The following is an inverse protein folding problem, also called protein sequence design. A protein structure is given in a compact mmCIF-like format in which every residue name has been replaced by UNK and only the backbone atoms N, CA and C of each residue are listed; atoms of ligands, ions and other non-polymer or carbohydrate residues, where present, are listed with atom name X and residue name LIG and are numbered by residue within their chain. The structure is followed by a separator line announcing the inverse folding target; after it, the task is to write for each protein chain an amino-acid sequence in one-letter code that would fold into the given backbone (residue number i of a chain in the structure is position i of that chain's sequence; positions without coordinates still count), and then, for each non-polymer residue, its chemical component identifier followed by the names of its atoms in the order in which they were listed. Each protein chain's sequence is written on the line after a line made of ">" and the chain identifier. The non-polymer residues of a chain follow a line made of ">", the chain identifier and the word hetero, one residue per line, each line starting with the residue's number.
data_IF_435575826340
#
_entry.id   IF_435575826340
#
_cell.length_a   1.000
_cell.length_b   1.000
_cell.length_c   1.000
_cell.angle_alpha   90.00
_cell.angle_beta   90.00
_cell.angle_gamma   90.00
#
_symmetry.space_group_name_H-M   'P 1'
#
loop_
_entity.id
_entity.type
_entity.pdbx_description
1 polymer ?
#
# COMPACT_ATOMS: atom_id res chain seq x y z
N UNK A 1 4.64 -59.01 43.30
CA UNK A 1 3.96 -58.58 44.79
C UNK A 1 5.12 -57.90 45.35
N UNK A 2 5.68 -56.41 45.73
CA UNK A 2 6.36 -55.90 46.35
C UNK A 2 7.09 -56.60 47.70
N UNK A 3 8.15 -56.94 48.34
CA UNK A 3 8.52 -57.39 49.70
C UNK A 3 7.82 -56.89 50.26
N UNK A 4 7.48 -58.04 52.02
CA UNK A 4 7.19 -56.90 53.35
C UNK A 4 7.64 -55.81 53.44
N UNK A 5 9.11 -56.29 53.82
CA UNK A 5 10.34 -55.20 54.16
C UNK A 5 9.98 -53.44 53.28
N UNK A 6 9.49 -53.77 52.26
CA UNK A 6 9.28 -52.45 51.20
C UNK A 6 8.32 -51.63 51.40
N UNK A 7 6.55 -52.20 51.68
CA UNK A 7 5.95 -51.89 52.11
C UNK A 7 5.73 -51.28 53.25
N UNK A 8 6.39 -51.85 54.32
CA UNK A 8 6.68 -51.85 55.85
C UNK A 8 7.22 -50.22 56.00
N UNK A 9 8.92 -49.97 55.07
CA UNK A 9 9.31 -49.12 54.88
C UNK A 9 8.62 -47.83 54.77
N UNK A 10 7.88 -48.16 53.03
CA UNK A 10 7.43 -47.01 52.84
C UNK A 10 5.99 -46.34 53.88
N UNK A 11 5.01 -47.45 54.32
CA UNK A 11 4.21 -46.74 55.33
C UNK A 11 4.99 -46.78 56.48
N UNK A 12 6.00 -46.76 57.10
CA UNK A 12 6.88 -46.35 58.29
C UNK A 12 7.49 -44.58 57.47
N UNK A 13 7.93 -44.55 56.41
CA UNK A 13 8.91 -43.53 56.10
C UNK A 13 8.09 -42.83 54.77
N UNK A 14 6.82 -42.34 55.03
CA UNK A 14 5.63 -41.73 54.41
C UNK A 14 6.73 -40.44 53.59
N UNK A 15 7.80 -40.64 52.96
CA UNK A 15 8.60 -39.48 52.07
C UNK A 15 7.20 -38.61 51.34
N UNK A 16 6.76 -37.61 51.82
CA UNK A 16 6.24 -36.67 50.85
C UNK A 16 6.73 -36.43 49.76
N UNK A 17 6.42 -37.34 48.67
CA UNK A 17 7.01 -36.97 46.77
C UNK A 17 6.50 -36.03 45.96
N UNK A 18 5.09 -35.91 46.86
CA UNK A 18 4.15 -34.83 46.25
C UNK A 18 4.51 -33.77 46.64
N UNK A 19 4.99 -33.34 47.60
CA UNK A 19 5.30 -31.65 47.65
C UNK A 19 6.55 -31.30 47.07
N UNK A 20 7.69 -32.09 47.23
CA UNK A 20 8.50 -31.71 46.05
C UNK A 20 8.27 -31.59 44.45
N UNK A 21 7.20 -32.79 44.64
CA UNK A 21 6.77 -32.84 43.16
C UNK A 21 5.97 -31.87 42.75
N UNK A 22 5.07 -31.18 43.23
CA UNK A 22 4.50 -29.82 43.26
C UNK A 22 5.37 -28.95 43.12
N UNK A 23 6.46 -28.87 43.88
CA UNK A 23 7.24 -27.47 43.74
C UNK A 23 8.44 -27.51 42.76
N UNK A 24 8.83 -28.73 42.19
CA UNK A 24 9.53 -29.00 41.05
C UNK A 24 8.35 -28.50 39.63
N UNK A 25 7.36 -28.98 39.92
CA UNK A 25 6.28 -28.55 38.75
C UNK A 25 5.92 -26.98 38.69
N UNK A 26 5.73 -26.63 39.91
CA UNK A 26 5.33 -24.80 39.91
C UNK A 26 6.89 -24.43 39.79
N UNK A 27 7.83 -24.26 39.88
CA UNK A 27 9.06 -23.96 39.38
C UNK A 27 9.54 -24.14 37.74
N UNK A 28 8.60 -25.55 37.51
CA UNK A 28 8.93 -25.41 35.87
C UNK A 28 8.26 -25.01 35.51
N UNK A 29 7.06 -24.99 35.72
CA UNK A 29 5.85 -23.93 34.97
C UNK A 29 6.32 -22.85 34.64
N UNK A 30 6.93 -22.23 36.48
CA UNK A 30 7.03 -20.66 35.91
C UNK A 30 7.96 -20.41 34.73
N UNK A 31 9.32 -21.17 35.21
CA UNK A 31 10.53 -21.16 34.19
C UNK A 31 9.57 -21.14 32.70
N UNK A 32 9.04 -22.24 32.28
CA UNK A 32 7.95 -22.50 30.94
C UNK A 32 7.04 -21.04 31.09
N UNK A 33 6.59 -20.46 31.41
CA UNK A 33 5.51 -19.14 31.78
C UNK A 33 6.82 -18.39 31.20
N UNK A 34 7.63 -17.70 31.95
CA UNK A 34 8.75 -16.68 31.55
C UNK A 34 9.72 -16.75 30.51
N UNK A 35 10.01 -18.28 30.25
CA UNK A 35 10.21 -18.27 28.40
C UNK A 35 9.59 -18.17 28.12
N UNK A 36 8.25 -18.35 27.55
CA UNK A 36 7.34 -17.87 26.90
C UNK A 36 7.00 -16.55 26.96
N UNK A 37 6.90 -15.95 27.86
CA UNK A 37 6.96 -14.25 27.71
C UNK A 37 7.99 -14.26 27.34
N UNK A 38 9.27 -13.92 27.55
CA UNK A 38 10.59 -13.61 26.70
C UNK A 38 10.52 -14.18 25.50
N UNK A 39 10.21 -15.37 24.86
CA UNK A 39 10.13 -15.66 23.53
C UNK A 39 9.31 -14.93 22.37
N UNK A 40 7.70 -15.02 23.15
CA UNK A 40 6.90 -14.54 22.58
C UNK A 40 6.73 -12.80 22.48
N UNK A 41 7.50 -12.34 23.21
CA UNK A 41 8.05 -10.42 22.96
C UNK A 41 6.61 -9.99 23.76
N UNK A 42 6.63 -8.86 23.76
CA UNK A 42 5.44 -7.61 23.35
C UNK A 42 4.47 -7.79 22.07
N UNK A 43 3.70 -8.93 21.82
CA UNK A 43 2.98 -8.51 20.59
C UNK A 43 2.17 -6.85 20.29
N UNK A 44 2.12 -6.43 20.79
CA UNK A 44 1.90 -4.67 20.85
C UNK A 44 2.60 -3.75 21.28
N UNK A 45 3.81 -3.99 20.73
CA UNK A 45 4.79 -3.10 20.80
C UNK A 45 4.22 -2.16 19.82
N UNK A 46 4.78 -0.87 20.03
CA UNK A 46 4.46 -0.10 18.95
C UNK A 46 5.52 1.10 19.27
N UNK A 47 5.91 1.63 18.41
CA UNK A 47 6.96 2.38 17.79
C UNK A 47 6.11 3.69 17.89
N UNK A 48 6.49 5.11 17.87
CA UNK A 48 6.18 6.51 17.55
C UNK A 48 6.84 7.26 17.52
N UNK A 49 6.02 7.77 15.74
CA UNK A 49 6.95 9.19 15.02
C UNK A 49 6.38 10.49 15.87
N UNK A 50 6.71 11.06 16.65
CA UNK A 50 6.23 12.52 16.81
C UNK A 50 6.63 13.80 15.98
N UNK A 51 5.28 14.20 15.43
CA UNK A 51 4.96 14.55 14.65
C UNK A 51 4.57 16.35 14.55
N UNK A 52 4.87 16.46 15.80
CA UNK A 52 4.65 18.03 16.46
C UNK A 52 5.56 18.40 17.32
N UNK A 53 4.91 19.58 17.99
CA UNK A 53 5.83 20.20 19.32
C UNK A 53 5.37 19.37 20.59
N UNK A 54 6.03 19.11 21.56
CA UNK A 54 5.80 18.25 22.56
C UNK A 54 4.56 18.90 23.43
N UNK A 55 3.50 17.86 23.87
CA UNK A 55 2.85 18.36 24.64
C UNK A 55 1.21 18.29 23.83
N UNK A 56 1.83 17.95 22.04
CA UNK A 56 0.24 18.54 21.39
C UNK A 56 -0.37 17.45 21.32
N UNK A 57 -0.01 15.81 21.58
CA UNK A 57 0.02 15.06 21.69
C UNK A 57 -0.09 14.20 19.94
N UNK A 58 0.93 15.09 19.26
CA UNK A 58 0.97 14.64 17.70
C UNK A 58 2.05 13.96 17.86
N UNK A 59 1.36 12.12 17.80
CA UNK A 59 2.16 11.34 17.47
C UNK A 59 1.50 9.75 16.61
N UNK A 60 2.38 9.38 15.30
CA UNK A 60 1.75 8.36 15.28
C UNK A 60 2.49 7.67 15.29
N UNK A 61 2.00 6.30 15.92
CA UNK A 61 1.96 5.09 16.61
C UNK A 61 1.91 3.97 15.04
N UNK A 62 2.51 3.18 15.57
CA UNK A 62 2.48 2.00 14.39
C UNK A 62 3.12 0.64 15.08
N UNK A 63 2.62 -0.38 15.20
CA UNK A 63 2.92 -1.69 15.65
C UNK A 63 4.06 -2.06 15.33
N UNK A 64 5.33 -2.43 16.23
CA UNK A 64 6.69 -2.57 15.83
C UNK A 64 6.46 -3.59 14.80
N UNK A 65 5.97 -4.82 14.72
CA UNK A 65 5.63 -5.89 13.59
C UNK A 65 5.55 -5.46 11.89
N UNK A 66 4.51 -4.26 12.01
CA UNK A 66 4.51 -3.80 11.04
C UNK A 66 5.31 -3.22 9.92
N UNK A 67 6.44 -2.36 10.68
CA UNK A 67 7.32 -1.76 10.95
C UNK A 67 8.68 -2.95 10.09
N UNK A 68 8.67 -3.78 11.12
CA UNK A 68 9.41 -4.72 10.66
C UNK A 68 9.17 -5.41 9.29
N UNK A 69 8.08 -5.29 8.77
CA UNK A 69 7.84 -6.15 7.69
C UNK A 69 8.05 -5.52 6.11
N UNK A 70 8.91 -6.02 5.12
CA UNK A 70 9.04 -5.01 4.51
C UNK A 70 7.72 -5.23 3.49
N UNK A 71 7.84 -4.47 2.03
CA UNK A 71 7.61 -4.52 1.23
C UNK A 71 7.54 -6.46 0.23
N UNK A 72 6.52 -6.73 0.44
CA UNK A 72 6.74 -8.37 -0.14
C UNK A 72 7.03 -8.38 -1.72
N UNK A 73 7.39 -7.84 -2.97
CA UNK A 73 7.53 -7.18 -3.73
C UNK A 73 8.70 -6.22 -4.06
N UNK A 74 9.05 -6.21 -2.95
CA UNK A 74 10.57 -5.50 -2.94
C UNK A 74 11.47 -6.21 -3.55
N UNK A 75 11.43 -7.50 -3.97
CA UNK A 75 12.68 -8.37 -4.34
C UNK A 75 12.15 -8.44 -5.91
N UNK A 76 10.78 -7.76 -6.09
CA UNK A 76 10.61 -8.07 -7.22
C UNK A 76 11.05 -6.74 -8.21
N UNK A 77 11.64 -5.83 -7.20
CA UNK A 77 12.23 -4.42 -8.00
C UNK A 77 14.11 -5.25 -8.28
N UNK A 78 13.79 -5.76 -9.92
CA UNK A 78 15.15 -5.90 -10.12
C UNK A 78 16.15 -4.40 -9.73
N UNK A 79 17.01 -4.37 -9.43
CA UNK A 79 18.17 -3.37 -9.70
C UNK A 79 18.75 -3.63 -11.11
N UNK A 80 18.14 -3.27 -12.72
CA UNK A 80 18.70 -3.60 -13.78
C UNK A 80 19.04 -1.24 -13.86
N UNK A 81 20.55 -1.64 -14.36
CA UNK A 81 20.81 0.33 -14.33
C UNK A 81 20.74 0.50 -15.53
N UNK A 82 20.96 1.32 -16.41
CA UNK A 82 20.40 1.65 -17.90
C UNK A 82 22.11 1.55 -18.59
N UNK A 83 22.16 1.08 -19.57
CA UNK A 83 23.79 1.20 -20.15
C UNK A 83 23.77 2.33 -20.72
N UNK A 84 24.84 2.80 -20.21
CA UNK A 84 25.51 4.53 -20.47
C UNK A 84 25.70 4.42 -21.86
N UNK A 85 25.15 5.02 -23.25
CA UNK A 85 25.35 5.52 -23.99
C UNK A 85 26.94 5.85 -24.58
N UNK A 86 27.73 5.52 -25.44
CA UNK A 86 29.29 6.21 -26.10
C UNK A 86 28.50 7.07 -27.12
N UNK A 87 27.13 6.98 -27.94
CA UNK A 87 26.93 8.13 -28.81
C UNK A 87 26.82 7.24 -30.53
N UNK A 88 27.71 6.60 -30.41
CA UNK A 88 27.63 5.44 -31.61
C UNK A 88 26.86 4.81 -32.05
N UNK A 89 26.18 4.31 -31.12
CA UNK A 89 24.95 3.13 -31.32
C UNK A 89 23.64 3.73 -32.04
N UNK A 90 22.77 2.92 -32.66
CA UNK A 90 21.72 3.34 -33.58
C UNK A 90 20.58 3.63 -32.30
N UNK A 91 19.71 4.14 -32.78
CA UNK A 91 18.51 4.50 -31.71
C UNK A 91 17.06 3.79 -32.48
N UNK A 92 16.36 3.61 -31.17
CA UNK A 92 15.29 2.49 -31.45
C UNK A 92 14.66 3.11 -32.67
N UNK A 93 14.17 4.15 -33.04
CA UNK A 93 13.23 4.95 -33.86
C UNK A 93 14.04 4.82 -35.77
N UNK A 94 15.05 4.29 -35.39
CA UNK A 94 16.12 3.96 -36.77
C UNK A 94 15.66 2.40 -36.90
N UNK A 95 15.89 1.71 -35.67
CA UNK A 95 15.40 0.14 -35.99
C UNK A 95 14.50 -0.22 -36.08
N UNK A 96 13.75 0.25 -35.32
CA UNK A 96 12.39 -0.81 -35.06
C UNK A 96 11.28 0.15 -35.86
N UNK A 97 10.33 -0.51 -36.02
CA UNK A 97 8.71 0.37 -36.86
C UNK A 97 7.81 0.57 -35.21
N UNK A 98 7.25 1.57 -35.86
CA UNK A 98 6.04 2.41 -35.06
C UNK A 98 6.53 2.55 -33.65
N UNK A 99 7.95 2.85 -33.69
CA UNK A 99 8.53 3.83 -32.18
C UNK A 99 7.83 5.04 -31.90
N UNK A 100 6.97 5.32 -30.97
CA UNK A 100 6.69 6.58 -30.78
C UNK A 100 6.84 7.42 -29.58
N UNK A 101 7.21 7.06 -28.51
CA UNK A 101 7.37 7.44 -27.59
C UNK A 101 8.82 6.89 -27.36
N UNK A 102 9.24 6.25 -27.12
CA UNK A 102 10.76 5.65 -27.19
C UNK A 102 11.89 5.55 -27.95
N UNK A 103 11.57 6.75 -28.98
CA UNK A 103 12.39 6.89 -30.11
C UNK A 103 14.08 6.61 -30.05
N UNK A 104 14.59 7.88 -28.83
CA UNK A 104 15.98 8.04 -28.47
C UNK A 104 16.53 7.26 -27.62
N UNK A 105 16.15 6.09 -27.23
CA UNK A 105 16.72 5.15 -26.25
C UNK A 105 17.67 4.70 -27.47
N UNK A 106 18.70 3.70 -27.03
CA UNK A 106 19.59 3.32 -27.54
C UNK A 106 18.93 1.71 -27.65
N UNK A 107 19.39 0.79 -28.98
CA UNK A 107 18.69 -0.29 -28.75
C UNK A 107 18.58 -1.58 -27.63
N UNK A 108 19.74 -1.41 -26.67
CA UNK A 108 19.75 -2.13 -25.19
C UNK A 108 19.23 -1.62 -24.75
N UNK A 109 19.04 -0.03 -24.05
CA UNK A 109 18.43 0.92 -23.45
C UNK A 109 16.46 0.13 -23.68
N UNK A 110 16.60 0.25 -25.03
CA UNK A 110 14.75 -0.27 -25.19
C UNK A 110 14.71 -1.41 -25.05
N UNK A 111 15.39 -2.58 -25.88
CA UNK A 111 14.96 -4.17 -24.89
C UNK A 111 15.87 -4.15 -23.40
N UNK A 112 16.41 -3.21 -22.90
CA UNK A 112 15.74 -3.04 -21.03
C UNK A 112 14.78 -2.86 -20.64
N UNK A 113 14.18 -1.89 -21.35
CA UNK A 113 12.95 -1.33 -20.61
C UNK A 113 11.98 -2.01 -21.04
N UNK A 114 11.83 -2.74 -22.10
CA UNK A 114 11.36 -3.96 -22.73
C UNK A 114 10.87 -5.17 -21.66
N UNK A 115 11.81 -5.83 -21.72
CA UNK A 115 12.24 -6.81 -20.15
C UNK A 115 11.68 -6.13 -19.30
N UNK A 116 11.74 -5.29 -18.08
CA UNK A 116 11.40 -4.36 -17.10
C UNK A 116 10.12 -4.33 -17.35
N UNK A 117 9.63 -3.83 -18.28
CA UNK A 117 7.83 -3.69 -18.22
C UNK A 117 7.57 -5.05 -18.20
N UNK A 118 7.84 -6.14 -19.13
CA UNK A 118 7.16 -7.30 -18.84
C UNK A 118 7.25 -7.62 -17.49
N UNK A 119 8.06 -7.52 -16.82
CA UNK A 119 8.36 -8.13 -15.39
C UNK A 119 7.13 -7.62 -14.24
N UNK A 120 7.55 -6.13 -14.21
CA UNK A 120 6.50 -5.06 -13.74
C UNK A 120 4.98 -4.79 -14.01
N UNK A 121 4.48 -5.77 -15.09
CA UNK A 121 3.42 -5.55 -16.12
C UNK A 121 2.82 -6.69 -15.64
N UNK A 122 3.74 -7.99 -16.49
CA UNK A 122 2.50 -8.80 -16.97
C UNK A 122 3.69 -10.02 -16.93
N UNK A 123 4.01 -10.61 -15.50
CA UNK A 123 5.14 -11.69 -15.57
C UNK A 123 4.53 -12.97 -15.89
N UNK A 124 3.84 -13.38 -16.17
CA UNK A 124 3.09 -14.52 -16.31
C UNK A 124 3.22 -14.51 -17.76
N UNK A 125 2.44 -13.82 -18.47
CA UNK A 125 2.34 -13.83 -20.29
C UNK A 125 3.56 -13.54 -20.95
N UNK A 126 4.36 -12.42 -20.71
CA UNK A 126 5.49 -12.16 -21.08
C UNK A 126 5.29 -10.99 -21.91
N UNK A 127 5.96 -11.05 -23.18
CA UNK A 127 5.85 -9.79 -24.33
C UNK A 127 4.38 -10.48 -24.52
N UNK A 128 3.98 -11.37 -25.11
CA UNK A 128 3.13 -11.13 -25.88
C UNK A 128 1.54 -10.83 -25.75
N UNK A 129 1.27 -10.63 -23.75
CA UNK A 129 0.64 -9.47 -23.64
C UNK A 129 0.28 -8.30 -24.21
N UNK A 130 1.14 -7.71 -24.65
CA UNK A 130 1.25 -6.69 -25.46
C UNK A 130 1.42 -6.67 -27.17
N UNK A 131 1.97 -7.76 -27.73
CA UNK A 131 2.70 -8.11 -28.59
C UNK A 131 2.08 -9.11 -29.43
N UNK A 132 1.32 -9.63 -28.65
CA UNK A 132 0.79 -11.24 -29.44
C UNK A 132 1.78 -12.17 -29.47
N UNK A 133 1.27 -13.49 -30.03
CA UNK A 133 2.07 -14.79 -30.17
C UNK A 133 2.98 -15.22 -31.81
N UNK A 134 3.27 -13.71 -32.37
CA UNK A 134 3.73 -13.56 -33.69
C UNK A 134 5.40 -13.54 -33.32
N UNK A 135 6.18 -13.65 -34.24
CA UNK A 135 7.81 -12.88 -34.33
C UNK A 135 7.83 -11.85 -34.20
N UNK A 136 9.16 -11.48 -33.96
CA UNK A 136 9.82 -9.75 -33.52
C UNK A 136 9.36 -8.67 -34.75
N UNK A 137 9.20 -9.26 -36.04
CA UNK A 137 8.72 -8.50 -37.06
C UNK A 137 7.20 -7.94 -37.27
N UNK A 138 6.77 -8.67 -36.45
CA UNK A 138 5.23 -8.16 -35.91
C UNK A 138 5.09 -7.54 -34.95
N UNK A 139 5.93 -7.27 -33.71
CA UNK A 139 6.06 -6.42 -32.79
C UNK A 139 5.97 -4.74 -33.16
N UNK A 140 5.88 -4.41 -34.44
CA UNK A 140 5.73 -2.68 -34.68
C UNK A 140 3.88 -3.15 -34.78
N UNK A 141 3.28 -3.72 -34.47
CA UNK A 141 1.76 -3.76 -34.68
C UNK A 141 1.05 -3.20 -33.36
N UNK A 142 0.04 -2.16 -33.84
CA UNK A 142 -0.93 -1.65 -33.01
C UNK A 142 -2.02 -2.69 -32.75
N UNK A 143 -2.21 -4.13 -32.74
CA UNK A 143 -3.43 -4.59 -33.07
C UNK A 143 -4.05 -5.02 -31.73
N UNK A 144 -3.36 -4.86 -30.48
CA UNK A 144 -3.67 -5.35 -28.88
C UNK A 144 -3.91 -4.34 -28.76
N UNK A 145 -5.12 -3.96 -27.91
CA UNK A 145 -5.00 -2.83 -27.05
C UNK A 145 -4.17 -2.78 -25.72
N UNK A 146 -3.78 -3.64 -25.45
CA UNK A 146 -2.58 -3.52 -24.27
C UNK A 146 -1.42 -2.81 -24.94
N UNK A 147 -1.28 -2.89 -26.09
CA UNK A 147 0.16 -2.15 -26.64
C UNK A 147 -0.51 -0.50 -26.44
N UNK A 148 -1.83 -0.05 -26.88
CA UNK A 148 -2.20 1.17 -27.18
C UNK A 148 -2.43 1.58 -25.90
N UNK A 149 -2.53 0.94 -25.02
CA UNK A 149 -2.89 1.37 -23.29
C UNK A 149 -1.39 1.58 -22.78
N UNK A 150 -0.14 0.86 -23.13
CA UNK A 150 0.92 0.57 -22.84
C UNK A 150 1.83 1.72 -23.40
N UNK A 151 1.73 2.24 -24.42
CA UNK A 151 2.35 3.72 -25.11
C UNK A 151 2.03 4.65 -24.43
N UNK A 152 0.38 4.32 -23.66
CA UNK A 152 0.04 5.70 -22.74
C UNK A 152 0.22 5.94 -21.31
N UNK A 153 0.61 4.44 -20.85
CA UNK A 153 1.31 4.47 -19.67
C UNK A 153 2.74 4.81 -19.49
N UNK A 154 3.34 4.76 -20.36
CA UNK A 154 4.48 4.66 -20.67
C UNK A 154 4.43 6.95 -20.45
N UNK A 155 3.99 7.25 -21.17
CA UNK A 155 3.81 9.16 -21.49
C UNK A 155 3.31 9.18 -19.96
N UNK A 156 2.35 8.48 -19.34
CA UNK A 156 1.87 9.21 -18.04
C UNK A 156 3.07 8.93 -16.96
N UNK A 157 4.19 7.87 -17.28
CA UNK A 157 5.32 7.91 -16.00
C UNK A 157 6.24 8.77 -16.44
N UNK A 158 6.63 8.77 -17.59
CA UNK A 158 7.53 10.31 -18.17
C UNK A 158 6.75 11.32 -17.54
N UNK A 159 5.29 11.89 -17.81
CA UNK A 159 5.03 13.08 -16.98
C UNK A 159 4.81 13.39 -16.01
N UNK A 160 4.79 11.98 -14.86
CA UNK A 160 4.98 11.87 -13.26
C UNK A 160 5.78 12.27 -12.75
N UNK A 161 7.04 11.95 -13.53
CA UNK A 161 8.59 11.84 -13.02
C UNK A 161 9.37 13.48 -13.29
N UNK A 162 8.71 13.39 -14.19
CA UNK A 162 9.22 14.90 -14.75
C UNK A 162 8.87 16.05 -14.20
N UNK A 163 7.10 16.15 -14.59
CA UNK A 163 6.48 17.59 -14.10
C UNK A 163 5.69 17.06 -12.84
N UNK A 164 5.81 16.17 -12.15
CA UNK A 164 4.85 16.07 -10.56
C UNK A 164 6.25 15.86 -9.41
N UNK A 165 7.30 16.48 -9.96
CA UNK A 165 8.77 16.48 -8.80
C UNK A 165 8.42 16.62 -7.62
N UNK A 166 7.68 18.00 -7.39
CA UNK A 166 6.88 17.84 -5.74
C UNK A 166 6.41 17.19 -5.09
N UNK A 167 5.58 16.11 -5.84
CA UNK A 167 5.16 14.88 -5.16
C UNK A 167 6.28 14.44 -4.81
N UNK A 168 6.52 13.56 -6.07
CA UNK A 168 7.18 12.00 -6.21
C UNK A 168 8.33 11.84 -6.24
N UNK A 169 9.33 13.42 -5.77
CA UNK A 169 10.30 13.10 -5.54
C UNK A 169 10.80 14.76 -4.18
N UNK A 170 9.78 14.86 -3.49
CA UNK A 170 9.52 16.15 -2.54
C UNK A 170 11.16 15.12 -1.81
N UNK A 171 11.02 14.35 -1.39
CA UNK A 171 11.99 14.27 -0.05
C UNK A 171 13.49 13.34 -0.67
N UNK A 172 13.14 12.72 -1.54
CA UNK A 172 14.47 12.00 -2.40
C UNK A 172 13.98 12.07 -3.95
N UNK A 173 15.18 11.82 -4.54
CA UNK A 173 14.48 11.58 -6.17
C UNK A 173 14.73 9.86 -6.56
N UNK A 174 13.20 9.55 -6.34
CA UNK A 174 12.34 8.62 -6.09
C UNK A 174 11.69 7.99 -7.45
N UNK A 175 10.52 9.13 -7.81
CA UNK A 175 9.93 8.62 -9.42
C UNK A 175 9.17 7.52 -8.69
N UNK A 176 8.24 7.41 -10.06
CA UNK A 176 7.11 6.34 -10.17
C UNK A 176 7.72 5.06 -11.06
N UNK A 177 7.64 3.91 -11.03
CA UNK A 177 7.55 2.91 -12.45
C UNK A 177 6.05 2.12 -12.60
N UNK A 178 6.29 1.68 -13.81
CA UNK A 178 5.21 0.37 -13.97
C UNK A 178 4.74 -0.14 -12.46
N UNK A 179 5.69 -1.16 -12.17
CA UNK A 179 5.68 -1.50 -10.24
C UNK A 179 5.13 -0.75 -9.33
N UNK A 180 5.22 0.59 -9.11
CA UNK A 180 4.39 1.21 -8.19
C UNK A 180 2.77 0.67 -8.00
N UNK A 181 2.39 1.07 -9.10
CA UNK A 181 0.66 0.35 -9.59
C UNK A 181 0.73 -1.28 -10.31
N UNK A 182 1.05 -1.46 -10.75
CA UNK A 182 1.04 -2.75 -11.33
C UNK A 182 0.94 -4.04 -10.26
N UNK A 183 2.28 -3.95 -9.60
CA UNK A 183 2.82 -5.05 -9.01
C UNK A 183 2.84 -6.80 -9.26
N UNK A 184 3.49 -6.53 -10.62
CA UNK A 184 4.15 -7.73 -11.53
C UNK A 184 2.20 -8.38 -11.85
N UNK A 185 0.94 -7.61 -12.01
CA UNK A 185 -0.02 -7.85 -12.90
C UNK A 185 -0.58 -6.76 -13.60
N UNK A 186 -1.19 -7.37 -14.50
CA UNK A 186 -1.70 -6.99 -15.76
C UNK A 186 -2.89 -5.84 -15.42
N UNK A 187 -3.57 -6.48 -14.46
CA UNK A 187 -4.66 -4.97 -13.69
C UNK A 187 -4.07 -4.36 -12.28
N UNK A 188 -3.68 -3.39 -11.92
CA UNK A 188 -3.32 -2.93 -10.79
C UNK A 188 -4.27 -3.37 -9.35
N UNK A 189 -4.06 -3.63 -8.38
CA UNK A 189 -5.27 -4.43 -7.33
C UNK A 189 -5.87 -2.68 -6.55
N UNK A 190 -5.35 -1.96 -6.84
CA UNK A 190 -5.68 -1.13 -5.46
C UNK A 190 -6.07 0.52 -6.60
N UNK A 191 -7.44 -0.16 -7.21
CA UNK A 191 -7.82 0.45 -8.18
C UNK A 191 -9.52 0.92 -7.80
N UNK A 192 -10.35 1.89 -7.97
CA UNK A 192 -11.63 1.91 -7.16
C UNK A 192 -12.85 2.75 -8.86
N UNK A 193 -13.98 3.12 -8.16
CA UNK A 193 -14.61 2.70 -9.10
C UNK A 193 -15.70 3.87 -8.78
N UNK A 194 -16.50 4.50 -9.38
CA UNK A 194 -17.66 5.01 -9.27
C UNK A 194 -18.83 4.05 -8.82
N UNK A 195 -19.26 4.14 -7.32
CA UNK A 195 -20.13 3.01 -6.69
C UNK A 195 -21.34 3.79 -5.95
N UNK A 196 -21.37 4.96 -6.23
CA UNK A 196 -22.75 5.93 -6.05
C UNK A 196 -23.58 5.67 -6.94
N UNK A 197 -25.36 5.79 -6.75
CA UNK A 197 -25.66 5.95 -5.46
C UNK A 197 -25.62 4.60 -4.82
N UNK A 198 -25.42 4.71 -3.52
CA UNK A 198 -24.92 3.20 -2.61
C UNK A 198 -26.31 2.93 -1.91
N UNK A 199 -27.52 4.14 -1.80
CA UNK A 199 -29.02 3.71 -1.44
C UNK A 199 -29.65 4.48 -2.59
N UNK A 200 -29.86 3.30 -3.37
CA UNK A 200 -30.95 3.19 -4.88
C UNK A 200 -32.31 3.93 -4.50
N UNK A 201 -32.75 3.57 -3.11
CA UNK A 201 -34.03 3.98 -2.61
C UNK A 201 -34.28 5.87 -2.66
N UNK A 202 -33.33 6.15 -2.12
CA UNK A 202 -33.37 7.66 -2.35
C UNK A 202 -32.11 8.38 -3.03
N UNK A 203 -32.17 9.60 -3.25
CA UNK A 203 -31.81 11.22 -3.70
C UNK A 203 -31.13 11.89 -3.23
N UNK A 204 -30.17 12.60 -3.88
CA UNK A 204 -29.59 13.56 -2.99
C UNK A 204 -28.42 13.08 -2.31
N UNK A 205 -28.08 14.08 -1.36
CA UNK A 205 -27.05 13.38 -0.11
C UNK A 205 -27.30 11.84 0.28
N UNK A 206 -28.95 11.49 0.82
CA UNK A 206 -29.01 9.91 1.37
C UNK A 206 -28.27 9.11 0.50
N UNK A 207 -28.45 9.10 -0.72
CA UNK A 207 -28.18 8.25 -1.80
C UNK A 207 -26.97 7.97 -1.67
N UNK A 208 -25.57 8.96 -1.53
CA UNK A 208 -24.11 8.81 -1.44
C UNK A 208 -23.45 8.40 0.07
N UNK A 209 -24.00 8.05 1.10
CA UNK A 209 -23.74 7.90 2.32
C UNK A 209 -24.42 6.71 3.48
N UNK A 210 -24.38 6.71 4.59
CA UNK A 210 -24.99 5.42 4.92
C UNK A 210 -24.62 4.62 5.13
N UNK A 211 -24.08 3.65 4.46
CA UNK A 211 -23.62 2.68 4.33
C UNK A 211 -21.87 2.65 4.44
N UNK A 212 -21.70 1.45 4.97
CA UNK A 212 -20.15 1.14 4.62
C UNK A 212 -19.84 0.60 3.60
N UNK A 213 -18.71 1.59 2.67
CA UNK A 213 -18.14 1.01 1.70
C UNK A 213 -16.52 0.80 1.86
N UNK A 214 -15.62 0.59 0.87
CA UNK A 214 -14.33 0.56 0.74
C UNK A 214 -13.81 1.40 0.66
N UNK A 215 -14.71 2.37 -0.16
CA UNK A 215 -14.30 3.77 -0.36
C UNK A 215 -14.61 4.48 0.54
N UNK A 216 -15.71 4.77 1.60
CA UNK A 216 -16.06 5.42 3.15
C UNK A 216 -15.12 4.80 4.05
N UNK A 217 -14.02 3.87 3.49
CA UNK A 217 -12.85 3.62 4.42
C UNK A 217 -14.21 2.22 5.70
N UNK A 218 -14.90 1.70 5.66
CA UNK A 218 -15.94 1.18 6.08
C UNK A 218 -16.52 2.01 7.01
N UNK A 219 -16.60 3.47 6.95
CA UNK A 219 -17.42 4.29 7.88
C UNK A 219 -18.84 4.33 6.82
N UNK A 220 -19.61 5.09 7.54
CA UNK A 220 -20.93 5.89 7.25
C UNK A 220 -21.15 6.75 6.25
N UNK A 221 -20.06 7.60 5.82
CA UNK A 221 -19.41 9.02 5.20
C UNK A 221 -20.00 8.55 3.85
N UNK A 222 -19.70 9.57 2.75
CA UNK A 222 -20.24 9.89 1.96
C UNK A 222 -18.93 8.99 1.00
N UNK A 223 -19.83 7.97 -0.01
CA UNK A 223 -18.50 6.62 -0.66
C UNK A 223 -18.30 8.06 -2.31
N UNK A 224 -18.63 8.85 -2.17
CA UNK A 224 -18.57 9.68 -3.62
C UNK A 224 -17.17 10.77 -3.33
N UNK A 225 -16.63 10.42 -2.34
CA UNK A 225 -15.55 11.20 -2.35
C UNK A 225 -14.21 11.61 -2.97
N UNK A 226 -14.03 10.72 -3.47
CA UNK A 226 -12.81 10.15 -4.58
C UNK A 226 -13.63 10.93 -6.04
N UNK A 227 -15.09 11.03 -6.37
CA UNK A 227 -15.41 10.90 -7.64
C UNK A 227 -15.45 12.86 -7.24
N UNK A 228 -16.20 13.35 -6.50
CA UNK A 228 -16.02 14.35 -6.03
C UNK A 228 -14.57 15.28 -6.18
N UNK A 229 -13.70 14.73 -6.07
CA UNK A 229 -12.28 15.44 -5.56
C UNK A 229 -11.45 15.03 -6.28
N UNK A 230 -11.59 13.78 -6.84
CA UNK A 230 -10.11 13.56 -7.33
C UNK A 230 -10.34 13.28 -9.08
N UNK A 231 -11.79 12.97 -9.24
CA UNK A 231 -11.98 13.44 -11.14
C UNK A 231 -13.07 14.45 -11.00
N UNK A 232 -13.74 15.47 -10.49
CA UNK A 232 -14.39 16.09 -10.62
C UNK A 232 -13.91 17.45 -9.99
N UNK A 233 -12.98 17.49 -9.76
CA UNK A 233 -12.14 18.65 -9.27
C UNK A 233 -12.60 19.74 -8.32
N UNK A 234 -13.98 19.13 -7.01
CA UNK A 234 -14.55 20.38 -6.35
C UNK A 234 -13.91 20.91 -5.37
N UNK A 235 -14.27 21.62 -4.79
CA UNK A 235 -13.30 22.24 -3.10
C UNK A 235 -13.76 21.26 -2.34
N UNK A 236 -12.23 21.26 -1.63
CA UNK A 236 -12.02 20.47 -0.37
C UNK A 236 -12.09 21.58 0.58
N UNK A 237 -11.69 22.51 0.49
CA UNK A 237 -11.10 23.60 1.95
C UNK A 237 -13.41 23.73 2.58
N UNK A 238 -13.46 23.98 3.76
CA UNK A 238 -14.84 23.60 4.17
C UNK A 238 -14.81 24.57 5.29
N UNK A 239 -13.72 24.87 5.69
CA UNK A 239 -13.50 26.12 6.79
C UNK A 239 -13.40 27.86 6.45
N UNK A 240 -13.62 28.35 7.23
CA UNK A 240 -13.32 29.82 7.22
C UNK A 240 -12.02 30.29 7.73
N UNK A 241 -11.47 31.21 7.26
CA UNK A 241 -9.83 31.54 7.80
C UNK A 241 -10.24 32.87 8.50
N UNK A 242 -11.64 33.59 8.58
CA UNK A 242 -11.85 34.31 9.56
C UNK A 242 -12.75 34.03 10.42
N UNK A 243 -13.19 34.90 11.87
CA UNK A 243 -13.36 34.92 13.04
C UNK A 243 -14.93 34.97 12.25
N UNK A 244 -16.24 34.21 13.07
CA UNK A 244 -17.59 34.85 12.87
C UNK A 244 -17.46 34.71 11.27
N UNK A 245 -17.53 34.35 10.32
CA UNK A 245 -18.18 34.46 8.82
C UNK A 245 -19.67 34.33 9.16
N UNK A 246 -20.29 34.85 8.46
CA UNK A 246 -21.48 34.41 8.13
C UNK A 246 -21.94 33.31 7.15
N UNK A 247 -22.54 31.91 7.50
CA UNK A 247 -22.58 31.15 6.74
C UNK A 247 -23.55 31.82 5.77
N UNK A 248 -23.22 31.62 4.54
CA UNK A 248 -24.26 31.87 3.10
C UNK A 248 -25.21 30.56 2.96
N UNK A 249 -25.97 30.48 2.65
CA UNK A 249 -26.74 29.22 1.80
C UNK A 249 -25.74 28.59 1.18
N UNK A 250 -25.06 27.35 0.91
CA UNK A 250 -24.73 26.50 0.01
C UNK A 250 -23.13 26.55 0.34
N UNK A 251 -22.55 27.59 1.35
CA UNK A 251 -21.25 27.92 1.60
C UNK A 251 -20.63 27.62 2.66
N UNK A 252 -19.72 26.25 2.30
CA UNK A 252 -20.01 24.75 2.84
C UNK A 252 -20.76 24.75 3.97
N UNK A 253 -21.44 23.31 3.32
CA UNK A 253 -22.43 22.56 4.65
C UNK A 253 -21.66 21.64 5.49
N UNK A 254 -22.49 21.14 6.34
CA UNK A 254 -21.81 20.08 6.72
C UNK A 254 -21.79 18.69 5.81
N UNK A 255 -22.21 18.67 4.74
CA UNK A 255 -22.80 17.70 4.42
C UNK A 255 -21.19 17.42 3.53
N UNK A 256 -20.73 18.91 2.68
CA UNK A 256 -19.32 19.01 1.88
C UNK A 256 -18.51 18.37 3.39
N UNK A 257 -18.86 18.86 4.22
CA UNK A 257 -17.30 18.72 5.61
C UNK A 257 -17.42 17.07 5.81
N UNK A 258 -18.67 16.27 5.74
CA UNK A 258 -18.69 15.15 5.54
C UNK A 258 -18.00 14.06 4.71
N UNK A 259 -18.21 14.89 3.54
CA UNK A 259 -17.60 14.42 2.14
C UNK A 259 -16.08 14.78 2.33
N UNK A 260 -15.32 15.96 2.83
CA UNK A 260 -13.94 15.83 3.03
C UNK A 260 -13.43 15.06 4.01
N UNK A 261 -14.52 14.61 5.26
CA UNK A 261 -13.89 13.81 5.96
C UNK A 261 -13.94 12.53 5.72
N UNK A 262 -14.92 12.05 4.52
CA UNK A 262 -14.66 10.73 4.25
C UNK A 262 -12.86 10.97 3.20
N UNK A 263 -12.97 11.64 2.44
CA UNK A 263 -11.20 11.97 2.00
C UNK A 263 -10.36 11.87 2.71
N UNK A 264 -10.55 12.42 4.15
CA UNK A 264 -9.39 12.47 4.74
C UNK A 264 -9.19 10.85 5.48
N UNK A 265 -10.24 10.45 5.68
CA UNK A 265 -10.04 8.68 5.66
C UNK A 265 -9.46 7.70 4.90
N UNK A 266 -9.58 7.95 3.74
CA UNK A 266 -8.91 7.94 2.78
C UNK A 266 -8.02 7.56 2.48
N UNK A 267 -7.08 9.23 2.49
CA UNK A 267 -5.68 9.50 2.25
C UNK A 267 -5.17 8.62 3.91
N UNK A 268 -5.52 9.25 5.16
CA UNK A 268 -5.05 8.19 6.46
C UNK A 268 -4.84 7.05 6.18
N UNK A 269 -5.45 6.06 5.72
CA UNK A 269 -5.49 4.82 5.50
C UNK A 269 -4.76 4.33 4.51
N UNK A 270 -5.16 4.89 3.51
CA UNK A 270 -4.23 4.77 2.13
C UNK A 270 -2.87 5.03 2.46
N UNK A 271 -2.05 5.84 3.32
CA UNK A 271 -0.99 6.00 3.66
C UNK A 271 0.00 4.96 5.18
N UNK A 272 -1.12 4.18 5.92
CA UNK A 272 -0.70 3.48 7.09
C UNK A 272 -0.79 4.57 8.03
N UNK A 273 -0.97 6.03 7.87
CA UNK A 273 -1.03 7.04 9.59
C UNK A 273 -2.31 7.49 9.52
N UNK A 274 -1.91 8.26 10.48
CA UNK A 274 -3.37 9.20 11.29
C UNK A 274 -3.67 10.59 10.87
N UNK A 275 -4.56 11.64 11.36
CA UNK A 275 -4.95 13.08 10.95
C UNK A 275 -3.17 13.42 11.29
N UNK A 276 -2.61 13.48 12.20
CA UNK A 276 -1.67 14.53 12.97
C UNK A 276 0.11 14.13 12.27
N UNK A 277 -0.43 13.41 11.32
CA UNK A 277 0.86 13.29 10.10
C UNK A 277 1.02 14.63 9.41
N UNK A 278 0.00 15.34 9.17
CA UNK A 278 -0.37 16.52 8.34
C UNK A 278 -1.28 17.66 9.14
N UNK A 279 -2.07 17.11 10.14
CA UNK A 279 -2.59 18.16 10.82
C UNK A 279 -2.29 18.68 12.37
N UNK A 280 -2.72 19.83 12.82
CA UNK A 280 -2.60 19.63 14.37
C UNK A 280 -4.44 20.26 14.79
#
# INVERSE_FOLDING_TARGET
>A
MLPKWFNVWNQENPTNVFGPGILVGAVGGAVFLGILIITWGQPYATDSLQTGPRGTGMSVTEFSSDLATPDPDIASLMEDEPYIPDGSEPLAKEIYQNVQVLGDLTEDNFNRLMAAMTNWVAPDQGCAYCHGEGDLETYGEDALYTKVVSRRMIQMTQNINENWDGHVNANKQVGVTCMTCHRGQNVPSEIWFKITPVNEATAGWPSVQNRATSLSQFTSLPSDALEAYLLNYEQINVHDLESRVENQPGDPLIQQTERTYSLMNYFSNSLGKNCVLCHN
#
